data_IF_314857871276
#
_entry.id   IF_314857871276
#
_cell.length_a   1.000
_cell.length_b   1.000
_cell.length_c   1.000
_cell.angle_alpha   90.00
_cell.angle_beta   90.00
_cell.angle_gamma   90.00
#
_symmetry.space_group_name_H-M   'P 1'
#
loop_
_entity.id
_entity.type
_entity.pdbx_description
1 polymer ?
#
# COMPACT_ATOMS: atom_id res chain seq x y z
N UNK A 1 -4.97 -22.83 -4.74
CA UNK A 1 -5.72 -24.05 -4.34
C UNK A 1 -6.39 -23.34 -2.84
N UNK A 2 -6.37 -22.41 -2.64
CA UNK A 2 -6.99 -21.73 -1.63
C UNK A 2 -8.30 -20.87 -1.13
N UNK A 3 -8.90 -20.65 -2.60
CA UNK A 3 -9.66 -19.93 -2.60
C UNK A 3 -10.92 -20.85 -2.67
N UNK A 4 -12.20 -20.51 -1.77
CA UNK A 4 -13.16 -20.96 -2.08
C UNK A 4 -13.85 -20.99 -3.02
N UNK A 5 -14.10 -20.07 -3.54
CA UNK A 5 -14.68 -19.84 -4.87
C UNK A 5 -13.26 -19.43 -6.01
N UNK A 6 -13.28 -19.86 -7.17
CA UNK A 6 -12.44 -19.27 -8.16
C UNK A 6 -12.11 -17.93 -8.27
N UNK A 7 -11.21 -17.25 -7.75
CA UNK A 7 -10.54 -16.03 -7.82
C UNK A 7 -11.01 -14.85 -8.89
N UNK A 8 -11.50 -15.32 -10.55
CA UNK A 8 -12.14 -14.40 -11.15
C UNK A 8 -13.50 -14.67 -11.87
N UNK A 9 -13.49 -15.70 -10.96
CA UNK A 9 -15.64 -15.92 -11.70
C UNK A 9 -16.55 -14.80 -11.19
N UNK A 10 -15.63 -14.08 -10.13
CA UNK A 10 -16.83 -13.05 -9.70
C UNK A 10 -18.70 -13.60 -9.14
N UNK A 11 -17.92 -14.70 -8.52
CA UNK A 11 -18.98 -15.86 -7.47
C UNK A 11 -19.52 -14.62 -6.86
N UNK A 12 -21.04 -14.55 -6.77
CA UNK A 12 -21.75 -14.21 -6.01
C UNK A 12 -22.46 -15.15 -4.89
N UNK A 13 -22.77 -15.07 -3.67
CA UNK A 13 -23.22 -16.01 -3.05
C UNK A 13 -24.81 -15.70 -2.20
N UNK A 14 -25.58 -16.24 -2.06
CA UNK A 14 -26.97 -16.67 -1.33
C UNK A 14 -26.96 -15.22 -0.51
N UNK A 15 -25.73 -14.11 0.13
CA UNK A 15 -26.18 -12.87 1.09
C UNK A 15 -25.90 -11.88 -0.08
N UNK A 16 -25.60 -12.01 -1.16
CA UNK A 16 -24.60 -11.08 -2.24
C UNK A 16 -23.67 -11.15 -2.07
N UNK A 17 -22.95 -11.20 -1.20
CA UNK A 17 -20.87 -10.79 -0.95
C UNK A 17 -20.76 -11.48 -2.29
N UNK A 18 -19.84 -10.51 -2.68
CA UNK A 18 -18.85 -11.06 -4.47
C UNK A 18 -17.81 -11.54 -3.84
N UNK A 19 -17.36 -12.73 -4.70
CA UNK A 19 -15.65 -13.24 -4.19
C UNK A 19 -14.96 -13.09 -5.49
N UNK A 20 -14.06 -12.39 -5.38
CA UNK A 20 -13.04 -11.94 -6.71
C UNK A 20 -12.07 -11.95 -6.13
N UNK A 21 -10.64 -11.74 -6.73
CA UNK A 21 -9.75 -11.40 -6.92
C UNK A 21 -9.81 -9.47 -7.34
N UNK A 22 -9.91 -8.43 -6.67
CA UNK A 22 -9.93 -7.18 -7.27
C UNK A 22 -11.48 -6.81 -6.60
N UNK A 23 -12.12 -7.83 -6.19
CA UNK A 23 -13.44 -7.47 -5.71
C UNK A 23 -13.29 -6.04 -4.95
N UNK A 24 -12.70 -5.85 -3.90
CA UNK A 24 -12.29 -5.20 -3.05
C UNK A 24 -11.45 -4.06 -3.19
N UNK A 25 -9.89 -4.69 -3.46
CA UNK A 25 -9.07 -3.34 -4.33
C UNK A 25 -8.50 -3.67 -5.63
N UNK A 26 -9.32 -3.15 -6.65
CA UNK A 26 -10.27 -2.03 -6.47
C UNK A 26 -10.66 -1.88 -6.90
N UNK A 27 -11.82 -2.77 -7.70
CA UNK A 27 -12.50 -2.83 -8.78
C UNK A 27 -14.16 -2.41 -8.28
N UNK A 28 -14.28 -2.65 -6.94
CA UNK A 28 -15.47 -2.02 -6.63
C UNK A 28 -15.96 -0.25 -7.00
N UNK A 29 -14.39 0.38 -6.10
CA UNK A 29 -14.74 1.91 -6.42
C UNK A 29 -14.28 2.33 -7.69
N UNK A 30 -13.93 1.42 -8.85
CA UNK A 30 -14.13 1.62 -10.11
C UNK A 30 -14.75 1.85 -11.04
N UNK A 31 -16.10 0.82 -10.23
CA UNK A 31 -17.74 0.78 -10.96
C UNK A 31 -18.66 1.75 -10.17
N UNK A 32 -18.21 2.06 -9.12
CA UNK A 32 -18.65 2.97 -7.89
C UNK A 32 -18.42 4.71 -9.16
N UNK A 33 -17.35 4.81 -9.17
CA UNK A 33 -16.98 6.23 -9.75
C UNK A 33 -17.64 6.11 -11.28
N UNK A 34 -17.95 4.97 -12.11
CA UNK A 34 -18.28 5.01 -13.49
C UNK A 34 -19.75 5.32 -13.37
N UNK A 35 -20.46 4.61 -12.36
CA UNK A 35 -21.90 4.45 -11.84
C UNK A 35 -22.48 5.84 -11.51
N UNK A 36 -21.36 6.29 -10.50
CA UNK A 36 -21.44 7.98 -10.23
C UNK A 36 -21.48 9.01 -11.26
N UNK A 37 -20.57 8.73 -12.23
CA UNK A 37 -20.64 9.58 -13.34
C UNK A 37 -21.63 9.32 -14.49
N UNK A 38 -22.23 8.81 -14.86
CA UNK A 38 -23.36 7.99 -15.29
C UNK A 38 -24.60 8.76 -14.47
N UNK A 39 -24.97 8.54 -13.30
CA UNK A 39 -25.87 9.08 -12.55
C UNK A 39 -25.73 10.38 -12.69
N UNK A 40 -24.91 11.60 -12.58
CA UNK A 40 -24.53 12.61 -12.54
C UNK A 40 -24.63 13.25 -13.91
N UNK A 41 -24.51 12.49 -15.44
CA UNK A 41 -24.83 12.99 -16.44
C UNK A 41 -26.31 12.58 -16.42
N UNK A 42 -27.22 11.37 -16.33
CA UNK A 42 -28.40 11.36 -16.60
C UNK A 42 -29.01 12.57 -16.04
N UNK A 43 -28.76 13.05 -14.88
CA UNK A 43 -29.00 14.37 -14.33
C UNK A 43 -29.25 15.60 -14.67
N UNK A 44 -28.91 15.62 -15.46
CA UNK A 44 -27.99 16.78 -16.49
C UNK A 44 -27.42 17.79 -15.81
N UNK A 45 -26.02 17.40 -14.70
CA UNK A 45 -25.21 18.01 -13.94
C UNK A 45 -24.00 18.82 -15.02
N UNK A 46 -24.06 19.84 -14.77
CA UNK A 46 -22.77 20.70 -15.31
C UNK A 46 -22.11 21.12 -14.04
N UNK A 47 -20.47 20.79 -14.19
CA UNK A 47 -19.68 20.99 -13.27
C UNK A 47 -18.24 22.39 -14.06
N UNK A 48 -18.06 23.09 -13.23
CA UNK A 48 -17.42 24.42 -13.09
C UNK A 48 -15.79 23.97 -13.46
N UNK A 49 -15.58 22.54 -13.47
CA UNK A 49 -14.44 22.17 -13.40
C UNK A 49 -14.39 20.57 -14.54
N UNK A 50 -13.73 20.16 -15.44
CA UNK A 50 -13.93 19.44 -15.89
C UNK A 50 -13.12 17.78 -14.89
N UNK A 51 -14.10 16.55 -15.03
CA UNK A 51 -13.93 15.68 -14.13
C UNK A 51 -13.24 14.48 -14.83
N UNK A 52 -12.14 14.02 -14.20
CA UNK A 52 -11.04 13.23 -14.94
C UNK A 52 -11.39 11.93 -14.19
N UNK A 53 -11.64 10.89 -14.97
CA UNK A 53 -11.34 9.56 -14.36
C UNK A 53 -9.76 8.75 -15.23
N UNK A 54 -9.17 7.90 -14.10
CA UNK A 54 -8.03 7.66 -15.18
C UNK A 54 -7.77 6.01 -14.16
N UNK A 55 -7.35 5.00 -15.13
CA UNK A 55 -7.29 3.74 -14.46
C UNK A 55 -6.06 3.85 -15.20
N UNK A 56 -5.33 3.51 -14.11
CA UNK A 56 -3.58 2.88 -14.29
C UNK A 56 -3.20 1.80 -13.75
N UNK A 57 -2.18 0.85 -14.68
CA UNK A 57 -2.07 -0.09 -13.92
C UNK A 57 -0.60 -0.18 -12.84
N UNK A 58 -0.34 -1.38 -12.47
CA UNK A 58 0.70 -1.32 -11.91
C UNK A 58 1.17 -0.62 -10.65
N UNK A 59 -0.46 0.08 -9.63
CA UNK A 59 -0.06 -0.16 -8.53
C UNK A 59 0.62 -0.92 -7.71
N UNK A 60 -0.20 -2.10 -7.61
CA UNK A 60 0.04 -3.14 -6.77
C UNK A 60 1.77 -3.26 -6.31
N UNK A 61 2.24 -2.98 -7.44
CA UNK A 61 4.17 -3.37 -7.30
C UNK A 61 4.80 -1.88 -7.42
N UNK A 62 4.18 -0.89 -7.27
CA UNK A 62 4.71 0.21 -6.94
C UNK A 62 4.45 1.24 -8.36
N UNK A 63 3.86 1.54 -9.14
CA UNK A 63 3.29 2.20 -10.05
C UNK A 63 4.26 2.76 -11.40
N UNK A 64 5.20 1.96 -10.80
CA UNK A 64 6.65 2.52 -11.72
C UNK A 64 6.41 2.71 -13.58
N UNK A 65 5.47 1.85 -14.07
CA UNK A 65 5.07 1.86 -15.33
C UNK A 65 3.54 2.51 -15.48
N UNK A 66 3.14 2.16 -14.31
CA UNK A 66 1.62 3.21 -14.36
C UNK A 66 1.99 4.76 -14.26
N UNK A 67 1.24 5.37 -12.67
CA UNK A 67 0.84 6.80 -12.53
C UNK A 67 2.40 7.29 -12.44
N UNK A 68 3.39 6.76 -12.06
CA UNK A 68 4.75 7.48 -11.89
C UNK A 68 5.06 8.23 -13.24
N UNK A 69 4.98 7.38 -14.46
CA UNK A 69 5.62 7.23 -15.91
C UNK A 69 4.48 8.93 -16.30
N UNK A 70 3.25 7.79 -16.01
CA UNK A 70 2.03 9.30 -16.53
C UNK A 70 1.86 10.59 -16.38
N UNK A 71 2.35 10.71 -15.09
CA UNK A 71 2.23 11.94 -14.16
C UNK A 71 3.75 13.14 -15.08
N UNK A 72 4.53 12.54 -15.33
CA UNK A 72 5.71 13.37 -16.66
C UNK A 72 5.25 13.73 -17.98
N UNK A 73 4.04 13.24 -18.18
CA UNK A 73 4.04 13.55 -19.82
C UNK A 73 2.88 14.59 -20.18
N UNK A 74 2.96 15.25 -20.90
CA UNK A 74 2.09 16.59 -21.40
C UNK A 74 0.76 16.40 -21.57
N UNK A 75 0.03 14.84 -22.02
CA UNK A 75 -1.35 14.47 -21.74
C UNK A 75 -1.60 14.88 -19.99
N UNK A 76 -0.68 14.17 -18.64
CA UNK A 76 -1.26 14.49 -17.83
C UNK A 76 -1.14 15.93 -17.28
N UNK A 77 0.38 17.26 -17.66
CA UNK A 77 -0.16 18.00 -17.73
C UNK A 77 -1.33 18.96 -18.05
N UNK A 78 -1.78 17.89 -19.46
CA UNK A 78 -2.96 18.68 -20.14
C UNK A 78 -4.28 18.84 -19.53
N UNK A 79 -3.96 17.65 -18.49
CA UNK A 79 -5.54 17.58 -17.81
C UNK A 79 -5.77 18.80 -16.93
N UNK A 80 -4.80 19.34 -16.37
CA UNK A 80 -4.98 20.86 -15.72
C UNK A 80 -5.10 20.34 -13.98
N UNK A 81 -5.24 19.40 -13.59
CA UNK A 81 -5.58 18.52 -12.42
C UNK A 81 -5.46 19.58 -11.15
N UNK A 82 -6.80 19.93 -9.98
CA UNK A 82 -6.28 20.58 -9.24
C UNK A 82 -6.32 19.62 -7.52
N UNK A 83 -6.61 18.77 -7.60
CA UNK A 83 -6.81 17.38 -6.84
C UNK A 83 -7.43 15.48 -7.57
N UNK A 84 -6.64 15.33 -6.95
CA UNK A 84 -7.18 13.79 -6.74
C UNK A 84 -7.82 12.86 -5.81
N UNK A 85 -8.63 12.28 -6.69
CA UNK A 85 -9.36 11.31 -5.01
C UNK A 85 -8.29 9.85 -5.42
N UNK A 86 -7.86 9.49 -4.31
CA UNK A 86 -7.27 7.82 -4.58
C UNK A 86 -8.18 7.08 -4.01
N UNK A 87 -8.09 5.54 -3.99
CA UNK A 87 -8.30 4.64 -3.08
C UNK A 87 -8.11 5.15 -1.65
N UNK A 88 -8.19 4.67 -0.82
CA UNK A 88 -8.82 4.86 0.55
C UNK A 88 -8.69 2.99 1.19
N UNK A 89 -8.81 3.10 2.60
CA UNK A 89 -9.13 1.84 3.08
C UNK A 89 -10.26 1.48 3.11
N UNK A 90 -10.84 0.32 2.58
CA UNK A 90 -12.26 -0.51 2.81
C UNK A 90 -13.14 -0.01 4.61
N UNK A 91 -13.94 0.30 4.28
CA UNK A 91 -14.97 0.10 5.15
C UNK A 91 -15.86 -0.99 5.68
N UNK A 92 -16.30 -1.55 7.08
CA UNK A 92 -17.68 -2.24 7.58
C UNK A 92 -18.24 -1.83 7.25
N UNK A 93 -18.24 -0.36 7.83
CA UNK A 93 -20.15 0.43 7.60
C UNK A 93 -20.32 1.29 6.63
N UNK A 94 -21.24 2.03 6.30
CA UNK A 94 -22.02 2.68 5.27
C UNK A 94 -20.82 4.15 5.65
N UNK A 95 -20.07 4.34 5.52
CA UNK A 95 -19.40 5.59 5.62
C UNK A 95 -17.76 5.39 5.11
N UNK A 96 -17.09 6.31 4.58
CA UNK A 96 -15.41 6.35 3.37
C UNK A 96 -14.63 6.76 5.08
N UNK A 97 -13.25 5.98 4.90
CA UNK A 97 -12.52 6.43 5.00
C UNK A 97 -11.90 7.34 4.43
N UNK A 98 -11.28 8.48 4.72
CA UNK A 98 -10.96 9.59 4.29
C UNK A 98 -9.76 9.83 4.75
N UNK A 99 -8.17 9.40 3.75
CA UNK A 99 -7.26 10.02 4.01
C UNK A 99 -6.31 11.16 3.15
N UNK A 100 -5.53 11.54 4.10
CA UNK A 100 -5.43 13.10 3.45
C UNK A 100 -3.44 12.83 3.29
N UNK A 101 -3.03 11.57 3.52
CA UNK A 101 -1.41 11.50 3.51
C UNK A 101 -1.24 9.80 3.66
N UNK A 102 -0.33 9.77 3.09
CA UNK A 102 0.00 8.18 3.44
C UNK A 102 2.09 8.20 3.75
N UNK A 103 2.19 7.48 4.47
CA UNK A 103 3.27 6.84 5.09
C UNK A 103 4.36 6.58 3.71
N UNK A 104 5.49 6.80 3.81
CA UNK A 104 6.20 6.91 2.84
C UNK A 104 7.23 5.40 2.95
N UNK A 105 7.40 4.62 2.32
CA UNK A 105 7.88 2.90 2.59
C UNK A 105 9.49 3.03 1.70
N UNK A 106 10.44 2.59 3.17
CA UNK A 106 11.84 2.42 2.59
C UNK A 106 12.42 0.72 2.74
N UNK A 107 12.76 0.65 1.52
CA UNK A 107 12.96 -0.63 1.68
C UNK A 107 14.53 -0.80 1.57
N UNK A 108 15.60 -1.67 2.47
CA UNK A 108 16.79 -1.49 1.95
C UNK A 108 17.67 -2.77 2.38
N UNK A 109 18.94 -3.49 2.04
CA UNK A 109 19.40 -4.31 1.99
C UNK A 109 20.90 -3.68 3.00
N UNK A 110 20.77 -4.52 3.63
CA UNK A 110 22.06 -4.23 5.13
C UNK A 110 22.56 -5.62 4.64
N UNK A 111 23.60 -5.57 4.44
CA UNK A 111 24.89 -6.44 3.99
C UNK A 111 25.80 -6.25 5.28
N UNK A 112 26.35 -7.40 6.48
CA UNK A 112 27.12 -7.75 7.60
C UNK A 112 28.32 -8.73 6.89
N UNK A 113 29.24 -7.51 6.35
CA UNK A 113 30.37 -8.53 6.00
C UNK A 113 31.60 -9.17 7.27
N UNK A 114 31.56 -10.39 7.39
CA UNK A 114 32.52 -10.56 8.11
C UNK A 114 33.84 -11.65 7.86
N UNK A 115 34.59 -11.57 9.12
CA UNK A 115 35.94 -12.58 8.66
C UNK A 115 35.58 -14.12 8.58
N UNK A 116 35.84 -14.82 7.36
CA UNK A 116 35.48 -16.17 7.37
C UNK A 116 36.65 -16.82 8.38
N UNK A 117 36.08 -18.26 8.40
CA UNK A 117 36.87 -18.90 9.46
C UNK A 117 36.55 -20.50 9.26
N UNK A 118 37.62 -21.48 9.58
CA UNK A 118 36.97 -22.99 10.34
C UNK A 118 35.39 -23.02 11.76
N UNK A 119 34.74 -23.37 11.19
CA UNK A 119 33.85 -23.84 12.39
C UNK A 119 34.29 -23.84 13.17
N UNK A 120 35.49 -24.76 13.74
CA UNK A 120 35.46 -24.87 15.05
C UNK A 120 36.48 -23.46 15.89
N UNK A 121 37.01 -22.64 15.22
CA UNK A 121 37.37 -21.41 15.61
C UNK A 121 36.67 -20.68 16.22
N UNK A 122 36.58 -19.73 17.04
CA UNK A 122 35.91 -18.45 17.09
C UNK A 122 36.74 -17.32 17.49
N UNK A 123 36.52 -17.29 15.94
CA UNK A 123 36.97 -15.68 15.46
C UNK A 123 35.77 -14.55 15.54
N UNK A 124 37.00 -13.63 16.17
CA UNK A 124 36.32 -12.20 16.40
C UNK A 124 35.44 -11.88 15.26
N UNK A 125 34.79 -10.58 14.62
CA UNK A 125 34.49 -9.69 13.84
C UNK A 125 33.76 -10.68 12.58
N UNK A 126 33.01 -11.68 12.97
CA UNK A 126 32.21 -12.49 12.32
C UNK A 126 30.96 -12.09 11.30
N UNK A 127 30.40 -12.47 10.66
CA UNK A 127 28.98 -12.06 9.73
C UNK A 127 27.86 -12.20 10.82
N UNK A 128 27.88 -13.11 11.60
CA UNK A 128 26.53 -13.45 12.52
C UNK A 128 26.99 -12.33 13.66
N UNK A 129 28.30 -11.98 14.31
CA UNK A 129 28.20 -10.98 15.43
C UNK A 129 27.39 -9.33 15.13
N UNK A 130 27.45 -9.39 13.73
CA UNK A 130 27.26 -7.96 13.42
C UNK A 130 25.98 -8.33 12.93
N UNK A 131 25.55 -9.12 12.95
CA UNK A 131 23.73 -9.37 11.91
C UNK A 131 23.07 -9.65 13.47
N UNK A 132 23.47 -10.12 14.12
CA UNK A 132 22.78 -9.36 15.75
C UNK A 132 22.45 -8.45 15.90
N UNK A 133 23.69 -7.53 16.03
CA UNK A 133 23.76 -6.17 16.06
C UNK A 133 22.75 -5.16 15.37
N UNK A 134 22.39 -5.68 14.14
CA UNK A 134 21.58 -5.07 13.66
C UNK A 134 20.06 -5.36 14.00
N UNK A 135 19.50 -6.28 13.85
CA UNK A 135 18.96 -7.23 14.59
C UNK A 135 18.35 -6.48 15.91
N UNK A 136 18.88 -6.94 16.80
CA UNK A 136 19.04 -6.07 17.93
C UNK A 136 18.39 -4.74 17.79
N UNK A 137 19.32 -3.40 17.07
CA UNK A 137 19.05 -2.44 16.97
C UNK A 137 17.52 -2.21 16.27
N UNK A 138 17.15 -2.75 15.72
CA UNK A 138 16.01 -2.66 14.49
C UNK A 138 14.62 -2.97 15.32
N UNK A 139 15.05 -4.12 16.16
CA UNK A 139 14.29 -4.24 17.09
C UNK A 139 13.98 -3.63 18.62
N UNK A 140 15.23 -2.85 18.61
CA UNK A 140 14.73 -1.63 20.09
C UNK A 140 13.72 -0.43 19.12
N UNK A 141 14.56 -0.42 17.50
CA UNK A 141 13.91 0.99 17.43
C UNK A 141 12.17 0.64 17.30
N UNK A 142 11.84 -0.69 16.72
CA UNK A 142 10.42 -0.84 16.48
C UNK A 142 9.52 -1.27 18.13
N UNK A 143 10.63 -1.53 18.90
CA UNK A 143 9.85 -1.58 20.37
C UNK A 143 9.47 -0.28 21.05
N UNK A 144 10.65 0.65 20.52
CA UNK A 144 10.21 2.10 21.01
C UNK A 144 9.40 2.76 20.36
N UNK A 145 8.72 2.73 19.23
CA UNK A 145 8.12 2.76 18.39
C UNK A 145 5.94 1.96 19.11
N UNK A 146 6.55 1.14 19.10
CA UNK A 146 5.17 0.44 19.83
C UNK A 146 4.39 1.10 20.76
N UNK A 147 5.73 1.56 21.79
CA UNK A 147 5.35 2.51 23.39
C UNK A 147 4.67 3.07 22.78
N UNK A 148 5.07 4.07 21.43
CA UNK A 148 4.26 5.34 21.73
C UNK A 148 3.01 5.19 21.21
N UNK A 149 3.12 4.13 20.29
CA UNK A 149 1.24 3.63 20.13
C UNK A 149 0.66 3.25 21.96
N UNK A 150 1.31 2.59 22.52
CA UNK A 150 0.42 1.95 23.47
C UNK A 150 0.32 3.54 25.23
N UNK A 151 1.25 3.87 24.37
CA UNK A 151 0.51 4.96 25.53
C UNK A 151 -0.11 6.36 24.74
N UNK A 152 -0.84 6.18 24.20
CA UNK A 152 -2.15 6.47 23.47
C UNK A 152 -1.69 8.17 22.60
N UNK A 153 -0.42 8.39 22.83
CA UNK A 153 -0.39 10.06 22.54
C UNK A 153 -0.45 10.05 20.42
N UNK A 154 -0.27 9.11 20.20
CA UNK A 154 -0.10 9.20 18.70
C UNK A 154 -0.92 7.64 18.25
N UNK A 155 -1.28 8.14 16.94
CA UNK A 155 -1.85 7.01 15.75
C UNK A 155 -1.22 6.62 15.06
N UNK A 156 -1.28 5.23 14.44
CA UNK A 156 -0.09 4.30 13.20
C UNK A 156 0.02 5.11 12.32
N UNK A 157 -0.25 6.83 11.89
CA UNK A 157 0.43 6.85 11.25
C UNK A 157 1.28 7.78 11.47
N UNK A 158 1.16 8.02 12.89
CA UNK A 158 2.62 9.21 13.37
C UNK A 158 3.68 8.43 13.62
N UNK A 159 3.64 7.04 13.39
CA UNK A 159 4.96 6.45 14.07
C UNK A 159 5.66 5.78 12.87
N UNK A 160 6.78 5.28 13.30
CA UNK A 160 7.51 5.01 12.11
C UNK A 160 7.33 3.22 12.50
N UNK A 161 6.99 2.55 11.76
CA UNK A 161 6.95 0.87 11.83
C UNK A 161 7.82 0.44 10.55
N UNK A 162 8.94 -0.83 11.20
CA UNK A 162 10.05 -1.08 10.91
C UNK A 162 9.30 -2.76 10.73
N UNK A 163 9.82 -3.34 9.92
CA UNK A 163 9.47 -4.84 9.50
C UNK A 163 10.92 -5.56 9.07
N UNK A 164 11.29 -6.36 9.34
CA UNK A 164 12.55 -7.35 9.60
C UNK A 164 11.59 -8.77 8.19
N UNK A 165 11.80 -8.60 7.17
CA UNK A 165 10.86 -9.66 6.00
C UNK A 165 11.44 -10.83 5.88
N UNK A 166 13.02 -10.82 5.59
CA UNK A 166 14.22 -11.54 5.09
C UNK A 166 15.53 -11.64 5.58
N UNK A 167 16.14 -12.88 6.09
CA UNK A 167 17.11 -13.41 5.93
C UNK A 167 17.95 -13.58 4.83
N UNK A 168 18.87 -13.67 4.15
CA UNK A 168 19.66 -13.60 3.15
C UNK A 168 21.07 -13.81 3.07
#
# INVERSE_FOLDING_TARGET
DKWTYPPFSAHMDEKGDIYARGAQDMKCVAIQYLEAIRRLKASGKTFKRTIHISFVPDEEIGGFYGMKTFVKTDDFKALNIGFGLDEGCPSTEESFNLFYGEKTTWGFWIRCPGQPGHGSLLLPNNAGEKMRFMIDRLMDIRKEEAEKLENGSVKIGDVLSVNMTQFK
#
